data_IF_774151168398
#
_entry.id   IF_774151168398
#
_cell.length_a   1.000
_cell.length_b   1.000
_cell.length_c   1.000
_cell.angle_alpha   90.00
_cell.angle_beta   90.00
_cell.angle_gamma   90.00
#
_symmetry.space_group_name_H-M   'P 1'
#
loop_
_entity.id
_entity.type
_entity.pdbx_description
1 polymer ?
#
# COMPACT_ATOMS: atom_id res chain seq x y z
N UNK A 1 -12.64 -5.26 -1.19
CA UNK A 1 -13.08 -4.89 -2.90
C UNK A 1 -13.58 -3.54 -2.92
N UNK A 2 -13.22 -2.47 -3.21
CA UNK A 2 -13.73 -1.39 -2.84
C UNK A 2 -15.07 -1.42 -4.46
N UNK A 3 -14.90 -1.92 -5.53
CA UNK A 3 -16.31 -2.06 -6.56
C UNK A 3 -16.98 -2.89 -5.58
N UNK A 4 -16.97 -3.81 -5.12
CA UNK A 4 -18.49 -4.96 -4.57
C UNK A 4 -18.74 -4.09 -3.18
N UNK A 5 -18.06 -3.33 -2.66
CA UNK A 5 -18.75 -2.50 -1.60
C UNK A 5 -19.70 -1.44 -2.29
N UNK A 6 -19.21 -0.55 -3.62
CA UNK A 6 -19.68 0.03 -3.88
C UNK A 6 -21.37 0.01 -4.73
N UNK A 7 -21.19 -1.54 -5.20
CA UNK A 7 -22.50 -2.36 -5.59
C UNK A 7 -23.32 -2.57 -4.87
N UNK A 8 -23.23 -3.07 -3.82
CA UNK A 8 -23.36 -3.70 -2.28
C UNK A 8 -24.44 -1.99 -1.69
N UNK A 9 -23.87 -0.66 -1.95
CA UNK A 9 -24.25 0.23 -1.63
C UNK A 9 -25.48 1.04 -2.77
N UNK A 10 -25.43 0.21 -3.32
CA UNK A 10 -26.51 1.09 -4.94
C UNK A 10 -26.08 1.62 -5.88
N UNK A 11 -24.16 1.77 -5.57
CA UNK A 11 -23.45 2.60 -6.38
C UNK A 11 -22.69 2.33 -7.39
N UNK A 12 -22.15 2.66 -8.01
CA UNK A 12 -21.42 2.51 -9.56
C UNK A 12 -19.64 2.77 -9.38
N UNK A 13 -18.92 1.88 -9.58
CA UNK A 13 -17.62 2.38 -9.00
C UNK A 13 -17.03 1.63 -10.47
N UNK A 14 -16.02 2.45 -11.14
CA UNK A 14 -15.26 1.39 -12.00
C UNK A 14 -14.15 0.57 -11.18
N UNK A 15 -13.36 -0.98 -12.22
CA UNK A 15 -12.82 -1.73 -11.28
C UNK A 15 -11.95 -1.18 -10.44
N UNK A 16 -11.98 -1.23 -9.20
CA UNK A 16 -11.01 -0.91 -8.37
C UNK A 16 -10.73 -1.47 -7.18
N UNK A 17 -9.39 -1.57 -6.78
CA UNK A 17 -9.38 -3.09 -5.38
C UNK A 17 -8.00 -2.47 -4.44
N UNK A 18 -8.16 -2.66 -3.56
CA UNK A 18 -7.12 -2.27 -2.60
C UNK A 18 -6.38 -3.86 -1.96
N UNK A 19 -5.04 -3.47 -2.13
CA UNK A 19 -4.82 -4.39 -1.85
C UNK A 19 -3.90 -4.61 -0.59
N UNK A 20 -4.19 -5.11 0.39
CA UNK A 20 -3.45 -4.76 1.98
C UNK A 20 -2.35 -6.02 2.20
N UNK A 21 -1.15 -5.36 2.53
CA UNK A 21 -0.29 -6.19 3.25
C UNK A 21 0.76 -5.96 4.44
N UNK A 22 1.37 -7.12 5.02
CA UNK A 22 1.88 -6.45 6.06
C UNK A 22 2.73 -7.41 6.48
N UNK A 23 3.56 -7.57 6.60
CA UNK A 23 4.33 -8.92 7.50
C UNK A 23 4.90 -8.21 9.00
N UNK A 24 4.63 -8.90 9.83
CA UNK A 24 4.82 -8.75 11.11
C UNK A 24 6.65 -8.40 11.62
N UNK A 25 6.91 -9.39 11.03
CA UNK A 25 8.59 -9.18 10.81
C UNK A 25 9.26 -7.45 10.28
N UNK A 26 8.43 -6.89 9.72
CA UNK A 26 8.97 -5.57 8.95
C UNK A 26 8.13 -4.56 9.64
N UNK A 27 6.61 -4.81 10.20
CA UNK A 27 5.72 -3.94 10.81
C UNK A 27 6.11 -3.16 12.10
N UNK A 28 6.58 -4.36 12.87
CA UNK A 28 6.31 -4.45 14.54
C UNK A 28 7.68 -3.46 14.58
N UNK A 29 9.04 -3.50 14.31
CA UNK A 29 10.28 -2.67 14.67
C UNK A 29 9.71 -1.35 13.93
N UNK A 30 8.73 -1.22 13.39
CA UNK A 30 8.52 0.17 12.69
C UNK A 30 7.39 0.72 13.88
N UNK A 31 6.73 -0.01 14.77
CA UNK A 31 5.69 0.12 15.69
C UNK A 31 6.68 0.48 17.14
N UNK A 32 7.29 -0.67 17.04
CA UNK A 32 8.21 -0.05 18.55
C UNK A 32 9.18 1.32 18.29
N UNK A 33 9.66 1.61 17.51
CA UNK A 33 10.27 2.87 17.25
C UNK A 33 9.19 3.95 17.50
N UNK A 34 8.44 3.81 16.72
CA UNK A 34 6.97 4.58 16.63
C UNK A 34 5.81 4.36 16.54
N UNK A 35 5.28 4.23 17.87
CA UNK A 35 3.37 3.41 17.66
C UNK A 35 2.57 4.04 16.97
N UNK A 36 2.69 5.71 16.81
CA UNK A 36 1.50 5.84 15.76
C UNK A 36 1.77 5.35 14.07
N UNK A 37 2.92 5.12 13.88
CA UNK A 37 2.92 4.39 12.59
C UNK A 37 2.21 2.95 12.08
N UNK A 38 1.66 2.86 13.45
CA UNK A 38 0.55 1.61 12.86
C UNK A 38 -0.84 2.00 12.51
N UNK A 39 -0.92 3.38 11.99
CA UNK A 39 -2.08 4.00 11.34
C UNK A 39 -1.91 3.88 9.92
N UNK A 40 -0.82 3.75 9.37
CA UNK A 40 -0.17 3.55 8.37
C UNK A 40 0.24 2.36 8.21
N UNK A 41 0.27 1.41 9.00
CA UNK A 41 0.16 -0.17 8.34
C UNK A 41 -0.80 -0.57 8.68
N UNK A 42 -0.75 -2.18 7.83
CA UNK A 42 -0.55 -2.71 7.03
C UNK A 42 -0.23 -1.84 6.05
N UNK A 43 0.77 -2.11 5.01
CA UNK A 43 0.75 -1.58 3.93
C UNK A 43 -0.24 -1.33 2.99
N UNK A 44 -0.77 -0.96 1.71
CA UNK A 44 -1.76 -0.68 0.90
C UNK A 44 -1.54 -0.09 -0.60
N UNK A 45 -1.69 -1.54 -1.64
CA UNK A 45 -1.70 -0.85 -2.53
C UNK A 45 -3.20 -0.43 -3.58
N UNK A 46 -3.06 0.15 -4.51
CA UNK A 46 -4.33 0.15 -4.95
C UNK A 46 -4.40 0.45 -6.42
N UNK A 47 -5.12 -0.65 -6.67
CA UNK A 47 -5.39 -0.66 -8.39
C UNK A 47 -6.69 -0.38 -9.00
N UNK A 48 -6.44 0.76 -10.01
CA UNK A 48 -8.00 0.73 -10.45
C UNK A 48 -8.02 1.30 -12.19
N UNK A 49 -8.37 0.85 -12.88
CA UNK A 49 -8.84 1.00 -14.02
C UNK A 49 -9.43 2.28 -14.84
N UNK A 50 -9.51 2.93 -15.60
CA UNK A 50 -10.40 3.99 -16.50
C UNK A 50 -10.06 3.83 -17.89
N UNK A 51 -10.82 4.73 -18.66
CA UNK A 51 -10.56 4.99 -20.10
C UNK A 51 -9.52 4.76 -20.78
N UNK A 52 -8.03 5.20 -19.89
CA UNK A 52 -6.73 5.36 -20.41
C UNK A 52 -6.07 4.12 -20.39
N UNK A 53 -6.37 3.11 -19.25
CA UNK A 53 -5.89 1.86 -18.90
C UNK A 53 -6.33 1.71 -17.30
N UNK A 54 -4.79 0.95 -16.70
CA UNK A 54 -4.67 0.37 -15.57
C UNK A 54 -3.96 0.91 -14.49
N UNK A 55 -4.19 1.79 -13.66
CA UNK A 55 -3.21 2.25 -12.76
C UNK A 55 -2.84 1.47 -11.31
N UNK A 56 -2.03 1.77 -10.91
CA UNK A 56 -1.10 0.90 -9.41
C UNK A 56 -0.44 2.58 -8.62
N UNK A 57 -1.47 2.17 -7.54
CA UNK A 57 -0.38 3.65 -6.96
C UNK A 57 -0.51 2.73 -5.14
N UNK A 58 0.47 3.22 -4.66
CA UNK A 58 0.82 3.09 -3.25
C UNK A 58 1.59 4.56 -2.45
N UNK A 59 1.65 4.00 -1.08
CA UNK A 59 2.03 5.57 -0.50
C UNK A 59 3.64 4.73 -0.45
N UNK A 60 4.74 5.79 -0.71
CA UNK A 60 6.00 5.48 -0.17
C UNK A 60 6.24 5.45 1.15
N UNK A 61 6.86 3.96 1.43
CA UNK A 61 7.47 3.77 3.00
C UNK A 61 8.11 5.01 3.66
N UNK A 62 9.18 5.20 2.80
CA UNK A 62 9.85 6.67 3.14
C UNK A 62 8.93 7.76 3.68
N UNK A 63 8.43 8.25 2.54
CA UNK A 63 7.45 9.33 3.14
C UNK A 63 6.09 8.71 4.37
N UNK A 64 5.80 7.69 4.74
CA UNK A 64 5.22 7.51 5.64
C UNK A 64 6.05 7.28 6.82
N UNK A 65 7.40 7.01 7.00
CA UNK A 65 8.15 6.90 7.74
C UNK A 65 8.56 8.44 8.55
N UNK A 66 8.62 9.32 7.59
CA UNK A 66 8.69 10.64 7.69
C UNK A 66 7.62 11.13 8.53
N UNK A 67 6.47 11.32 8.04
CA UNK A 67 5.50 11.42 8.91
C UNK A 67 5.60 11.03 10.45
N UNK A 68 5.95 10.27 10.69
CA UNK A 68 6.09 9.75 11.98
C UNK A 68 7.37 9.65 12.52
N UNK A 69 8.37 10.56 11.66
CA UNK A 69 9.68 10.60 12.35
C UNK A 69 10.13 9.20 12.74
N UNK A 70 9.91 8.08 11.94
CA UNK A 70 10.11 6.67 11.78
C UNK A 70 11.88 6.69 11.35
N UNK A 71 13.13 6.40 12.07
CA UNK A 71 14.07 6.06 11.68
C UNK A 71 14.67 4.74 11.84
N UNK A 72 13.68 3.56 11.18
CA UNK A 72 14.41 2.25 11.24
C UNK A 72 14.56 1.88 9.72
N UNK A 73 15.64 2.15 9.12
CA UNK A 73 15.90 2.43 7.53
C UNK A 73 15.86 1.37 7.22
N UNK A 74 16.43 0.39 7.53
CA UNK A 74 16.96 -1.38 7.06
C UNK A 74 15.28 -1.68 6.74
N UNK A 75 14.30 -1.33 7.66
CA UNK A 75 12.85 -2.15 7.82
C UNK A 75 12.14 -1.14 6.56
N UNK A 76 12.47 -0.05 6.35
CA UNK A 76 12.13 0.87 5.53
C UNK A 76 12.60 0.98 3.92
N UNK A 77 13.77 0.47 4.04
CA UNK A 77 14.64 0.41 2.53
C UNK A 77 13.88 -0.82 2.01
N UNK A 78 13.54 -1.82 3.13
CA UNK A 78 13.20 -3.63 2.58
C UNK A 78 11.63 -3.35 2.26
N UNK A 79 11.26 -2.57 2.68
CA UNK A 79 9.69 -2.37 2.17
C UNK A 79 9.28 -1.48 1.14
N UNK A 80 10.02 -0.74 1.27
CA UNK A 80 10.73 0.32 -0.40
C UNK A 80 10.21 -1.01 -1.32
N UNK A 81 11.77 -1.62 -1.13
CA UNK A 81 12.13 -2.58 -2.37
C UNK A 81 10.68 -3.89 -2.85
N UNK A 82 10.15 -4.23 -1.72
CA UNK A 82 9.13 -5.20 -1.99
C UNK A 82 8.23 -4.22 -2.57
N UNK A 83 7.76 -3.25 -2.52
CA UNK A 83 6.76 -2.47 -3.01
C UNK A 83 6.77 -2.25 -4.56
N UNK A 84 8.13 -2.19 -4.67
CA UNK A 84 8.80 -1.70 -6.33
C UNK A 84 8.73 -2.94 -6.89
N UNK A 85 8.85 -4.60 -5.74
CA UNK A 85 9.09 -5.64 -7.14
C UNK A 85 8.27 -5.49 -7.29
N UNK A 86 7.09 -6.04 -6.60
CA UNK A 86 5.47 -6.26 -6.45
C UNK A 86 4.52 -5.28 -7.35
N UNK A 87 4.89 -4.52 -7.80
CA UNK A 87 4.07 -3.14 -8.68
C UNK A 87 4.90 -3.13 -10.03
N UNK A 88 6.04 -3.24 -9.51
CA UNK A 88 6.74 -3.66 -11.41
C UNK A 88 6.37 -4.99 -12.24
N UNK A 89 5.95 -6.40 -11.52
CA UNK A 89 5.59 -7.60 -11.87
C UNK A 89 4.60 -7.03 -11.83
N UNK A 90 3.07 -6.69 -11.17
CA UNK A 90 1.86 -6.38 -11.50
C UNK A 90 1.81 -5.35 -12.92
N UNK A 91 2.66 -4.27 -12.95
CA UNK A 91 2.43 -3.76 -14.46
C UNK A 91 3.09 -4.30 -15.34
N UNK A 92 4.35 -5.48 -15.47
CA UNK A 92 4.50 -6.26 -16.74
C UNK A 92 3.90 -6.72 -17.07
N UNK A 93 2.51 -7.46 -16.16
CA UNK A 93 1.77 -8.49 -16.60
C UNK A 93 0.40 -7.79 -17.23
N UNK A 94 -0.01 -6.35 -17.56
CA UNK A 94 -0.51 -5.21 -18.44
C UNK A 94 -0.21 -5.20 -19.84
#
# INVERSE_FOLDING_TARGET
NPTAGAEKAGLSLPATEVLIFGNPKLGTPLMQATRTMGIDLPLKVLVWKDDKGSWIAYNDPKWLAQRHGNTVDKVIETMTGVLKKLTDAAAAMN
#
